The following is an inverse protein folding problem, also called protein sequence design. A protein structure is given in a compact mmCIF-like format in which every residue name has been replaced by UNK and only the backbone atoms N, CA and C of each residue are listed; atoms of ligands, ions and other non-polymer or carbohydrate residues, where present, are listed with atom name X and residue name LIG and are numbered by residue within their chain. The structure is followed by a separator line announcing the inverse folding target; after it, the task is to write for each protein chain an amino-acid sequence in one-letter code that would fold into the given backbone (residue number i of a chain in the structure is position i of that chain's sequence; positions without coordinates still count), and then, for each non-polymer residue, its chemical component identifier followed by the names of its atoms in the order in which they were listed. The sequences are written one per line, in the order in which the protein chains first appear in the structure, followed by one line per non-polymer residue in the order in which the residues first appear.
data_IF_392413398331
#
_entry.id   IF_392413398331
#
_cell.length_a   1.000
_cell.length_b   1.000
_cell.length_c   1.000
_cell.angle_alpha   90.00
_cell.angle_beta   90.00
_cell.angle_gamma   90.00
#
_symmetry.space_group_name_H-M   'P 1'
#
loop_
_entity.id
_entity.type
_entity.pdbx_description
1 polymer ?
#
# COMPACT_ATOMS: atom_id res chain seq x y z
N UNK A 1 -5.44 -27.98 56.53
CA UNK A 1 -4.20 -26.80 57.33
C UNK A 1 -3.77 -26.03 56.17
N UNK A 2 -4.69 -24.74 56.47
CA UNK A 2 -4.63 -23.42 55.70
C UNK A 2 -3.58 -22.98 55.18
N UNK A 3 -2.74 -23.61 54.21
CA UNK A 3 -1.54 -22.72 53.56
C UNK A 3 -2.15 -20.88 52.81
N UNK A 4 -2.81 -20.48 54.09
CA UNK A 4 -2.67 -18.90 53.60
C UNK A 4 -1.78 -18.12 53.38
N UNK A 5 -0.74 -18.64 54.08
CA UNK A 5 1.23 -17.60 53.56
C UNK A 5 1.00 -18.40 52.72
N UNK A 6 0.73 -18.87 51.37
CA UNK A 6 0.94 -19.12 49.93
C UNK A 6 0.53 -17.86 49.76
N UNK A 7 -1.05 -17.38 49.47
CA UNK A 7 -1.71 -16.48 48.87
C UNK A 7 -1.61 -15.03 49.41
N UNK A 8 -1.55 -14.74 50.47
CA UNK A 8 -0.80 -13.52 51.20
C UNK A 8 0.09 -12.49 50.15
N UNK A 9 1.49 -13.49 49.86
CA UNK A 9 2.38 -12.45 48.64
C UNK A 9 1.85 -12.41 47.63
N UNK A 10 0.59 -12.95 46.70
CA UNK A 10 0.28 -12.63 45.58
C UNK A 10 -1.34 -11.48 45.61
N UNK A 11 -1.46 -11.27 46.58
CA UNK A 11 -2.55 -10.07 47.29
C UNK A 11 -1.83 -9.01 47.56
N UNK A 12 -0.84 -8.76 48.22
CA UNK A 12 0.17 -7.67 48.52
C UNK A 12 0.92 -7.41 47.22
N UNK A 13 0.75 -8.24 46.26
CA UNK A 13 1.64 -7.47 45.05
C UNK A 13 0.36 -7.17 43.95
N UNK A 14 -0.81 -7.77 44.21
CA UNK A 14 -1.86 -6.61 43.44
C UNK A 14 -2.62 -6.03 44.19
N UNK A 15 -2.64 -5.68 45.37
CA UNK A 15 -2.61 -4.45 45.95
C UNK A 15 -1.64 -3.62 45.46
N UNK A 16 -0.50 -4.02 45.96
CA UNK A 16 0.30 -2.88 44.85
C UNK A 16 0.63 -2.25 43.70
N UNK A 17 0.30 -3.27 42.74
CA UNK A 17 0.14 -2.99 41.22
C UNK A 17 -1.17 -2.33 41.35
N UNK A 18 -2.64 -2.37 41.56
CA UNK A 18 -3.43 -1.23 41.71
C UNK A 18 -3.60 0.18 42.31
N UNK A 19 -2.70 -0.08 43.29
CA UNK A 19 -1.90 1.33 43.89
C UNK A 19 -1.40 2.17 42.54
N UNK A 20 -0.52 1.36 42.05
CA UNK A 20 0.63 1.77 41.08
C UNK A 20 -0.23 2.13 39.20
N UNK A 21 -1.36 1.23 39.00
CA UNK A 21 -2.31 1.48 37.70
C UNK A 21 -3.48 2.63 38.14
N UNK A 22 -4.00 2.68 39.56
CA UNK A 22 -4.81 4.24 39.36
C UNK A 22 -4.51 5.37 39.25
N UNK A 23 -3.26 5.52 40.08
CA UNK A 23 -2.66 6.36 39.41
C UNK A 23 -2.36 7.04 38.44
N UNK A 24 -2.06 6.07 37.30
CA UNK A 24 -2.25 5.72 36.08
C UNK A 24 -3.76 6.17 35.22
N UNK A 25 -4.57 5.65 35.87
CA UNK A 25 -6.36 5.93 35.46
C UNK A 25 -6.13 7.35 35.51
N UNK A 26 -6.38 7.70 36.27
CA UNK A 26 -6.85 9.14 37.02
C UNK A 26 -6.51 9.66 36.01
N UNK A 27 -5.09 9.97 35.77
CA UNK A 27 -4.23 10.81 34.99
C UNK A 27 -4.78 10.61 33.97
N UNK A 28 -4.76 9.55 32.94
CA UNK A 28 -5.54 8.99 31.88
C UNK A 28 -6.70 9.20 31.42
N UNK A 29 -7.77 9.50 32.80
CA UNK A 29 -9.21 10.16 32.94
C UNK A 29 -9.60 11.15 33.19
N UNK A 30 -8.55 11.85 33.56
CA UNK A 30 -8.47 13.49 33.64
C UNK A 30 -9.26 14.41 32.98
N UNK A 31 -9.44 14.10 31.55
CA UNK A 31 -10.16 14.82 30.68
C UNK A 31 -11.24 13.28 30.45
N UNK A 32 -12.36 14.23 29.71
CA UNK A 32 -13.71 13.31 28.99
C UNK A 32 -13.05 12.81 27.60
N UNK A 33 -12.99 11.69 27.06
CA UNK A 33 -12.69 11.14 25.88
C UNK A 33 -13.15 12.39 24.90
N UNK A 34 -14.50 12.46 25.25
CA UNK A 34 -14.64 14.32 24.10
C UNK A 34 -13.73 14.99 23.90
N UNK A 35 -12.89 15.65 24.97
CA UNK A 35 -12.74 16.48 24.86
C UNK A 35 -11.21 16.36 24.29
N UNK A 36 -10.64 14.82 24.98
CA UNK A 36 -9.29 14.63 24.41
C UNK A 36 -9.09 14.09 22.66
N UNK A 37 -10.77 13.86 22.57
CA UNK A 37 -10.47 13.74 20.72
C UNK A 37 -10.19 15.01 20.22
N UNK A 38 -11.48 15.89 21.12
CA UNK A 38 -11.50 16.99 20.10
C UNK A 38 -9.81 18.20 20.01
N UNK A 39 -8.91 17.73 21.35
CA UNK A 39 -7.69 18.12 21.30
C UNK A 39 -6.73 17.87 19.82
N UNK A 40 -7.36 16.32 19.65
CA UNK A 40 -6.30 15.61 18.84
C UNK A 40 -6.78 16.38 17.47
N UNK A 41 -5.83 16.62 16.40
CA UNK A 41 -5.77 17.15 15.05
C UNK A 41 -5.90 16.27 14.13
N UNK A 42 -5.42 14.91 14.27
CA UNK A 42 -5.14 13.65 13.04
C UNK A 42 -6.14 12.52 13.93
N UNK A 43 -6.79 12.40 12.46
CA UNK A 43 -7.60 11.00 12.74
C UNK A 43 -6.77 9.29 13.07
N UNK A 44 -5.95 9.57 12.79
CA UNK A 44 -4.94 8.18 13.51
C UNK A 44 -4.63 8.31 14.58
N UNK A 45 -4.30 9.76 15.32
CA UNK A 45 -4.42 9.95 16.84
C UNK A 45 -5.48 9.14 17.59
N UNK A 46 -6.61 10.16 17.19
CA UNK A 46 -7.91 9.60 17.06
C UNK A 46 -8.82 7.93 17.57
N UNK A 47 -7.70 7.50 16.32
CA UNK A 47 -7.95 6.05 16.46
C UNK A 47 -7.44 5.22 17.48
N UNK A 48 -6.04 6.00 17.79
CA UNK A 48 -5.06 5.62 18.47
C UNK A 48 -5.56 5.38 20.03
N UNK A 49 -6.41 6.52 20.29
CA UNK A 49 -6.53 6.95 21.73
C UNK A 49 -8.11 5.82 21.88
N UNK A 50 -8.75 6.03 20.95
CA UNK A 50 -10.26 4.94 21.05
C UNK A 50 -9.99 3.93 21.52
N UNK A 51 -9.45 2.93 20.36
CA UNK A 51 -8.47 1.18 20.35
C UNK A 51 -8.13 1.53 21.94
N UNK A 52 -6.95 2.54 22.64
CA UNK A 52 -6.04 2.05 23.76
C UNK A 52 -7.82 2.53 25.09
N UNK A 53 -8.47 3.19 24.96
CA UNK A 53 -9.50 3.34 25.71
C UNK A 53 -10.22 1.87 25.65
N UNK A 54 -10.82 1.23 25.03
CA UNK A 54 -11.14 0.07 24.44
C UNK A 54 -10.07 -1.14 25.51
N UNK A 55 -9.03 -1.06 24.87
CA UNK A 55 -8.21 -2.01 25.78
C UNK A 55 -7.99 -1.87 27.24
N UNK A 56 -7.86 -0.80 27.93
CA UNK A 56 -7.77 -0.65 29.06
C UNK A 56 -9.29 -1.03 29.75
N UNK A 57 -10.04 -0.96 29.26
CA UNK A 57 -11.53 -1.28 29.62
C UNK A 57 -11.65 -3.01 29.79
N UNK A 58 -11.62 -3.12 28.40
CA UNK A 58 -11.91 -4.82 28.10
C UNK A 58 -10.94 -5.09 29.55
N UNK A 59 -9.21 -4.98 29.53
CA UNK A 59 -8.52 -5.34 30.26
C UNK A 59 -8.98 -5.47 31.73
N UNK A 60 -9.30 -4.19 32.42
CA UNK A 60 -9.76 -3.79 33.82
C UNK A 60 -11.01 -4.87 34.28
N UNK A 61 -12.01 -5.02 32.96
CA UNK A 61 -13.02 -5.62 32.86
C UNK A 61 -13.10 -7.46 33.32
N UNK A 62 -12.19 -7.89 32.38
CA UNK A 62 -11.59 -9.17 32.44
C UNK A 62 -10.71 -9.35 33.78
N UNK A 63 -10.00 -8.75 34.22
CA UNK A 63 -9.52 -8.84 36.04
C UNK A 63 -10.11 -8.63 36.80
N UNK A 64 -11.15 -7.73 36.68
CA UNK A 64 -12.52 -8.07 37.43
C UNK A 64 -12.92 -9.20 37.94
N UNK A 65 -13.39 -9.73 36.26
CA UNK A 65 -14.42 -10.79 36.61
C UNK A 65 -13.49 -11.85 36.78
N UNK A 66 -11.95 -11.80 36.89
CA UNK A 66 -11.24 -13.06 37.50
C UNK A 66 -11.26 -13.01 38.63
N UNK A 67 -11.65 -11.54 39.46
CA UNK A 67 -11.27 -11.72 41.08
C UNK A 67 -13.07 -12.26 41.32
N UNK A 68 -13.67 -11.86 40.95
CA UNK A 68 -15.20 -12.64 41.02
C UNK A 68 -15.18 -13.95 40.98
N UNK A 69 -14.37 -14.83 40.32
CA UNK A 69 -14.26 -16.13 39.95
C UNK A 69 -15.12 -16.96 39.19
N UNK A 70 -15.84 -15.64 38.03
CA UNK A 70 -16.40 -16.07 37.00
C UNK A 70 -15.96 -17.44 36.24
N UNK A 71 -17.33 -17.98 35.88
CA UNK A 71 -16.57 -19.13 35.95
C UNK A 71 -16.97 -19.55 33.91
N UNK A 72 -17.78 -18.71 33.23
CA UNK A 72 -17.70 -18.31 31.70
C UNK A 72 -17.13 -16.99 31.60
N UNK A 73 -15.64 -16.90 30.74
CA UNK A 73 -15.25 -15.64 30.76
C UNK A 73 -15.52 -16.10 29.30
N UNK A 74 -15.90 -16.79 28.12
CA UNK A 74 -15.85 -16.14 26.95
C UNK A 74 -16.59 -15.03 26.19
N UNK A 75 -17.23 -14.51 27.30
CA UNK A 75 -17.87 -13.21 26.47
C UNK A 75 -16.59 -11.97 26.58
N UNK A 76 -15.77 -11.79 27.50
CA UNK A 76 -15.04 -11.28 27.92
C UNK A 76 -13.83 -11.33 26.85
N UNK A 77 -13.60 -12.52 26.97
CA UNK A 77 -12.52 -13.02 25.33
C UNK A 77 -13.03 -12.93 24.52
N UNK A 78 -13.96 -12.82 23.67
CA UNK A 78 -14.02 -12.26 22.68
C UNK A 78 -14.53 -10.11 22.25
N UNK A 79 -14.49 -9.64 23.45
CA UNK A 79 -14.51 -8.33 23.46
C UNK A 79 -13.12 -8.31 23.42
N UNK A 80 -12.24 -8.90 24.39
CA UNK A 80 -10.97 -8.52 23.61
C UNK A 80 -10.34 -8.86 22.13
N UNK A 81 -10.90 -10.02 22.14
CA UNK A 81 -10.27 -10.78 20.69
C UNK A 81 -11.02 -9.21 19.20
N UNK A 82 -11.87 -9.05 19.89
CA UNK A 82 -12.72 -7.96 19.27
C UNK A 82 -11.48 -6.40 19.00
N UNK A 83 -11.14 -6.16 20.21
CA UNK A 83 -10.15 -5.25 20.39
C UNK A 83 -8.73 -4.94 19.85
N UNK A 84 -7.81 -6.59 19.81
CA UNK A 84 -6.99 -7.26 19.06
C UNK A 84 -7.29 -7.05 18.00
N UNK A 85 -8.66 -7.43 17.24
CA UNK A 85 -8.43 -7.05 15.62
C UNK A 85 -8.65 -5.61 15.24
N UNK A 86 -9.01 -5.03 15.98
CA UNK A 86 -9.40 -3.27 15.87
C UNK A 86 -7.94 -2.57 15.80
N UNK A 87 -7.15 -3.03 16.90
CA UNK A 87 -5.53 -2.27 17.13
C UNK A 87 -4.78 -3.20 15.97
N UNK A 88 -5.15 -4.01 15.29
CA UNK A 88 -4.21 -4.91 14.02
C UNK A 88 -4.74 -4.42 12.59
N UNK A 89 -6.52 -4.16 12.53
CA UNK A 89 -6.11 -3.38 11.57
C UNK A 89 -5.82 -2.27 11.35
N UNK A 90 -5.53 -1.45 12.63
CA UNK A 90 -5.00 0.47 12.58
C UNK A 90 -3.32 -0.20 12.51
N UNK A 91 -2.72 -1.05 13.00
CA UNK A 91 -1.51 -1.20 12.42
C UNK A 91 -1.10 -1.70 11.10
N UNK A 92 -2.13 -2.29 10.10
CA UNK A 92 -2.19 -2.88 9.01
C UNK A 92 -2.47 -1.60 7.76
N UNK A 93 -2.77 -0.57 8.62
CA UNK A 93 -3.05 0.66 7.98
C UNK A 93 -1.28 1.53 7.84
N UNK A 94 -0.85 1.36 9.51
CA UNK A 94 0.41 2.40 9.37
C UNK A 94 1.03 1.62 8.22
N UNK A 95 1.68 0.23 7.77
CA UNK A 95 2.29 -0.78 7.06
C UNK A 95 2.10 -0.03 5.84
N UNK A 96 0.77 -0.22 5.40
CA UNK A 96 0.10 0.58 3.46
C UNK A 96 0.70 1.56 4.33
N UNK A 97 0.42 2.49 4.76
CA UNK A 97 1.33 4.10 4.55
C UNK A 97 2.72 4.11 4.13
N UNK A 98 3.40 3.41 5.48
CA UNK A 98 4.79 3.31 5.19
C UNK A 98 4.95 2.78 3.56
N UNK A 99 4.57 1.32 3.09
CA UNK A 99 4.89 0.92 1.76
C UNK A 99 5.26 1.89 0.78
N UNK A 100 3.68 2.76 0.90
CA UNK A 100 3.45 4.03 -0.10
C UNK A 100 3.96 5.12 -0.09
N UNK A 101 4.61 5.54 1.44
CA UNK A 101 6.00 6.40 1.35
C UNK A 101 7.22 5.97 0.81
N UNK A 102 7.61 5.11 1.35
CA UNK A 102 8.43 4.43 0.66
C UNK A 102 8.54 4.33 -0.90
N UNK A 103 7.90 3.30 -1.41
CA UNK A 103 7.09 3.45 -2.88
C UNK A 103 7.66 4.66 -3.20
N UNK A 104 7.35 6.01 -2.83
CA UNK A 104 7.50 7.46 -3.38
C UNK A 104 8.97 7.71 -3.10
N UNK A 105 9.37 7.31 -2.39
CA UNK A 105 11.08 7.78 -2.02
C UNK A 105 11.78 7.46 -2.98
N UNK A 106 11.45 5.38 -3.08
CA UNK A 106 12.75 4.88 -4.24
C UNK A 106 12.60 5.76 -5.78
N UNK A 107 10.72 5.97 -6.20
CA UNK A 107 10.23 7.38 -7.39
C UNK A 107 11.25 7.97 -7.50
N UNK A 108 11.52 9.31 -6.39
CA UNK A 108 11.64 10.10 -6.20
C UNK A 108 13.27 9.71 -6.39
N UNK A 109 14.37 9.03 -6.16
CA UNK A 109 15.66 8.73 -6.39
C UNK A 109 16.07 7.93 -7.64
N UNK A 110 15.00 7.33 -7.73
CA UNK A 110 15.21 6.54 -9.62
C UNK A 110 15.47 8.21 -10.51
N UNK A 111 13.86 9.12 -9.81
CA UNK A 111 13.83 10.19 -11.12
C UNK A 111 15.11 11.12 -10.69
N UNK A 112 15.71 11.57 -9.65
CA UNK A 112 17.15 12.04 -9.15
C UNK A 112 17.81 11.33 -9.95
N UNK A 113 18.28 9.99 -10.05
CA UNK A 113 19.39 9.35 -10.72
C UNK A 113 19.08 9.47 -11.97
N UNK A 114 18.03 9.01 -12.62
CA UNK A 114 17.65 9.23 -14.06
C UNK A 114 18.53 10.91 -14.58
N UNK A 115 17.96 11.88 -13.81
CA UNK A 115 18.30 13.36 -13.94
C UNK A 115 19.74 13.61 -14.24
N UNK A 116 20.37 13.59 -12.84
CA UNK A 116 21.84 13.81 -12.50
C UNK A 116 22.89 12.72 -14.21
N UNK A 117 22.00 11.74 -14.41
CA UNK A 117 22.70 10.71 -15.42
C UNK A 117 22.80 11.45 -16.94
N UNK A 118 21.63 12.60 -16.84
CA UNK A 118 21.28 13.32 -18.03
C UNK A 118 22.09 14.85 -18.15
N UNK A 119 22.43 15.39 -16.99
CA UNK A 119 23.26 16.50 -16.94
C UNK A 119 24.86 16.39 -16.71
N UNK A 120 24.60 14.95 -16.07
CA UNK A 120 26.32 14.83 -15.84
C UNK A 120 27.44 14.82 -16.76
N UNK A 121 26.80 14.56 -18.43
CA UNK A 121 27.42 15.02 -19.19
C UNK A 121 28.99 14.68 -19.96
N UNK A 122 29.46 13.26 -18.77
CA UNK A 122 31.08 13.08 -18.98
C UNK A 122 30.79 11.77 -20.49
N UNK A 123 29.66 11.46 -20.37
CA UNK A 123 29.10 10.55 -21.86
C UNK A 123 28.85 11.74 -22.78
N UNK A 124 29.69 12.44 -23.90
CA UNK A 124 29.70 13.02 -24.74
C UNK A 124 29.87 12.61 -25.72
N UNK A 125 28.84 11.68 -26.22
CA UNK A 125 28.06 11.07 -27.16
C UNK A 125 26.83 11.76 -27.17
N UNK A 126 26.59 12.26 -29.09
CA UNK A 126 25.05 13.06 -28.96
C UNK A 126 24.32 11.59 -29.16
N UNK A 127 22.89 11.56 -28.19
CA UNK A 127 22.30 10.10 -28.44
C UNK A 127 21.37 10.28 -30.27
N UNK A 128 22.08 10.98 -31.31
CA UNK A 128 21.84 10.34 -32.81
C UNK A 128 23.47 9.70 -32.51
N UNK A 129 23.23 8.25 -32.94
CA UNK A 129 24.11 7.70 -33.51
C UNK A 129 25.01 8.22 -34.55
N UNK A 130 26.30 8.66 -34.94
CA UNK A 130 26.59 9.35 -35.85
C UNK A 130 26.84 7.80 -37.37
N UNK A 131 26.54 6.55 -37.24
CA UNK A 131 25.84 5.61 -37.66
C UNK A 131 24.68 6.34 -38.92
N UNK A 132 23.62 7.08 -38.34
CA UNK A 132 22.36 7.45 -38.97
C UNK A 132 23.12 8.69 -40.25
N UNK A 133 24.15 9.58 -39.80
CA UNK A 133 24.21 10.49 -40.88
C UNK A 133 25.47 9.97 -41.80
N UNK A 134 26.03 9.13 -41.91
CA UNK A 134 26.66 8.29 -42.59
C UNK A 134 26.25 7.75 -43.75
N UNK A 135 25.16 7.80 -44.11
CA UNK A 135 24.36 7.49 -45.27
C UNK A 135 24.65 9.14 -46.66
N UNK A 136 25.26 8.34 -47.95
CA UNK A 136 25.30 9.23 -48.83
C UNK A 136 24.20 10.14 -49.36
N UNK A 137 24.19 11.20 -48.95
CA UNK A 137 23.48 11.88 -49.91
C UNK A 137 23.66 11.70 -51.47
N UNK A 138 22.27 11.82 -51.71
CA UNK A 138 22.35 11.43 -53.42
C UNK A 138 22.67 13.17 -53.51
N UNK A 139 23.66 13.28 -54.25
CA UNK A 139 23.91 14.01 -54.69
C UNK A 139 23.48 14.60 -56.47
N UNK A 140 22.21 14.58 -56.38
CA UNK A 140 21.63 14.87 -57.92
C UNK A 140 22.52 15.67 -58.59
N UNK A 141 22.97 14.87 -59.75
CA UNK A 141 23.82 15.26 -60.72
C UNK A 141 22.88 15.56 -62.02
N UNK A 142 22.54 16.60 -62.89
CA UNK A 142 22.15 17.13 -63.72
C UNK A 142 22.97 16.39 -65.27
N UNK A 143 22.12 15.42 -65.04
CA UNK A 143 22.55 14.79 -66.46
C UNK A 143 21.04 14.47 -67.33
N UNK A 144 20.63 15.21 -68.66
CA UNK A 144 19.56 14.68 -69.35
C UNK A 144 19.50 13.75 -69.31
N UNK A 145 18.04 13.05 -69.53
CA UNK A 145 17.11 12.21 -69.48
C UNK A 145 17.31 11.89 -71.22
N UNK A 146 18.07 11.07 -71.82
CA UNK A 146 17.64 10.56 -73.32
C UNK A 146 17.25 9.18 -73.34
N UNK A 147 15.95 9.08 -73.26
CA UNK A 147 15.16 7.71 -74.05
C UNK A 147 14.60 7.27 -73.17
N UNK A 148 13.25 7.15 -73.55
CA UNK A 148 11.45 6.92 -73.16
C UNK A 148 11.57 5.31 -72.35
N UNK A 149 12.01 4.46 -72.87
CA UNK A 149 11.82 2.76 -72.80
C UNK A 149 12.31 2.58 -71.63
N UNK A 150 13.29 2.99 -70.55
CA UNK A 150 13.53 2.61 -68.97
C UNK A 150 12.64 2.90 -67.93
N UNK A 151 11.39 3.55 -68.35
CA UNK A 151 9.83 4.03 -67.26
C UNK A 151 9.33 3.17 -67.11
N UNK A 152 8.95 2.02 -68.18
CA UNK A 152 8.54 1.40 -67.60
C UNK A 152 8.68 -0.12 -66.79
N UNK A 153 9.97 -0.37 -66.58
CA UNK A 153 10.20 -1.35 -65.51
C UNK A 153 10.47 -0.96 -64.48
N UNK A 154 10.56 0.50 -63.71
CA UNK A 154 10.77 0.87 -62.54
C UNK A 154 9.14 1.15 -62.18
N UNK A 155 8.27 0.73 -62.57
CA UNK A 155 6.64 1.13 -62.35
C UNK A 155 6.18 -0.26 -61.87
N UNK A 156 6.68 -1.53 -62.25
CA UNK A 156 5.67 -2.98 -61.90
C UNK A 156 6.49 -3.32 -60.51
N UNK A 157 7.47 -3.02 -60.21
CA UNK A 157 8.10 -3.09 -59.15
C UNK A 157 8.09 -2.80 -57.79
N UNK A 158 7.36 -1.63 -58.22
CA UNK A 158 6.46 -0.69 -56.67
C UNK A 158 5.27 -0.98 -56.65
N UNK A 159 4.31 -1.46 -56.84
CA UNK A 159 3.22 -2.32 -57.00
C UNK A 159 3.25 -3.81 -56.13
N UNK A 160 3.77 -4.09 -55.90
CA UNK A 160 3.67 -5.72 -55.00
C UNK A 160 4.47 -5.68 -53.30
N UNK A 161 4.17 -4.21 -52.84
CA UNK A 161 4.29 -4.14 -51.35
C UNK A 161 3.18 -3.26 -50.93
N UNK A 162 2.38 -3.39 -50.75
CA UNK A 162 1.52 -2.78 -49.46
C UNK A 162 0.72 -3.59 -48.83
N UNK A 163 0.86 -4.17 -47.21
CA UNK A 163 0.50 -5.03 -46.56
C UNK A 163 -1.11 -4.00 -46.30
N UNK A 164 -2.43 -4.27 -46.92
CA UNK A 164 -3.12 -3.56 -46.02
C UNK A 164 -3.91 -3.74 -44.97
N UNK A 165 -4.56 -2.48 -44.62
CA UNK A 165 -4.81 -2.03 -42.56
C UNK A 165 -6.39 -2.41 -42.97
N UNK A 166 -6.83 -3.32 -42.41
CA UNK A 166 -8.19 -3.59 -41.94
C UNK A 166 -8.58 -3.47 -40.50
N UNK A 167 -9.17 -2.18 -40.54
CA UNK A 167 -9.98 -2.03 -39.17
C UNK A 167 -11.44 -2.51 -39.71
N UNK A 168 -11.94 -3.35 -38.43
CA UNK A 168 -13.55 -3.54 -38.42
C UNK A 168 -13.93 -4.04 -36.90
N UNK A 169 -14.94 -2.69 -36.43
CA UNK A 169 -15.51 -2.61 -35.00
C UNK A 169 -16.49 -4.01 -35.29
N UNK A 170 -16.48 -4.43 -33.59
CA UNK A 170 -18.23 -4.39 -33.44
C UNK A 170 -18.43 -6.16 -32.50
N UNK A 171 -18.76 -6.14 -31.47
CA UNK A 171 -19.47 -7.33 -31.21
C UNK A 171 -19.25 -8.06 -29.88
N UNK A 172 -19.86 -7.99 -28.99
CA UNK A 172 -19.78 -8.72 -27.90
C UNK A 172 -21.51 -9.11 -27.70
N UNK A 173 -21.56 -10.12 -27.27
CA UNK A 173 -22.03 -10.78 -25.53
C UNK A 173 -22.16 -11.74 -25.09
N UNK A 174 -21.72 -11.45 -23.96
CA UNK A 174 -22.56 -12.64 -22.92
C UNK A 174 -21.62 -13.96 -22.53
N UNK A 175 -21.84 -13.90 -20.61
CA UNK A 175 -20.97 -14.56 -19.91
C UNK A 175 -21.62 -15.98 -20.01
N UNK A 176 -21.11 -17.12 -19.59
CA UNK A 176 -21.31 -18.12 -19.18
C UNK A 176 -21.27 -18.32 -17.69
N UNK A 177 -22.59 -18.49 -17.08
CA UNK A 177 -22.73 -18.97 -15.47
C UNK A 177 -23.00 -20.13 -15.03
N UNK A 178 -21.83 -21.00 -14.75
CA UNK A 178 -22.41 -21.94 -14.43
C UNK A 178 -22.94 -22.28 -13.28
N UNK A 179 -24.22 -22.93 -13.51
CA UNK A 179 -25.06 -23.24 -11.71
C UNK A 179 -25.69 -24.63 -12.15
N UNK A 180 -25.69 -25.64 -11.83
CA UNK A 180 -26.34 -26.35 -10.94
C UNK A 180 -25.78 -28.04 -10.83
N UNK A 181 -25.73 -28.54 -9.28
CA UNK A 181 -25.52 -30.40 -9.38
C UNK A 181 -25.70 -29.97 -7.91
N UNK A 182 -27.29 -30.23 -7.58
CA UNK A 182 -27.95 -30.90 -6.54
C UNK A 182 -27.93 -32.37 -6.22
N UNK A 183 -27.00 -33.00 -5.77
CA UNK A 183 -27.91 -34.69 -5.41
C UNK A 183 -27.59 -34.25 -3.80
#
# INVERSE_FOLDING_TARGET
MDDSSKIKPYIAHLDGELKKLAKGIEQFTSKSLDEQLLEKKSEREKLDLTNRYAYVLSSLLFAYMKLLGVKDITPIKQELDRVKRYMNLAKQLDQKNEGKTQHKKDEQERAKKLINSALDGRASTPAISKVNFEGKHTRFEDQPVVSPEDREKLSQERQKQVPENKRSKGGSPRGRVSKKGRK
#
